data_IF_586229159989
#
_entry.id   IF_586229159989
#
_cell.length_a   1.000
_cell.length_b   1.000
_cell.length_c   1.000
_cell.angle_alpha   90.00
_cell.angle_beta   90.00
_cell.angle_gamma   90.00
#
_symmetry.space_group_name_H-M   'P 1'
#
loop_
_entity.id
_entity.type
_entity.pdbx_description
1 polymer ?
#
# COMPACT_ATOMS: atom_id res chain seq x y z
N UNK A 1 26.98 -7.30 6.43
CA UNK A 1 27.16 -9.00 6.35
C UNK A 1 25.29 -8.69 5.59
N UNK A 2 25.47 -9.80 5.17
CA UNK A 2 23.65 -10.66 4.39
C UNK A 2 23.13 -11.68 5.08
N UNK A 3 22.02 -11.40 5.47
CA UNK A 3 21.59 -12.71 6.30
C UNK A 3 20.21 -13.20 4.90
N UNK A 4 20.38 -14.15 4.76
CA UNK A 4 19.25 -14.91 3.74
C UNK A 4 18.24 -15.20 4.92
N UNK A 5 17.02 -15.22 4.31
CA UNK A 5 15.90 -15.29 5.07
C UNK A 5 15.28 -15.73 4.27
N UNK A 6 15.04 -17.64 4.17
CA UNK A 6 13.53 -17.95 3.71
C UNK A 6 12.68 -18.09 4.27
N UNK A 7 11.75 -17.60 3.12
CA UNK A 7 10.18 -17.53 3.66
C UNK A 7 9.81 -18.74 2.89
N UNK A 8 9.05 -19.69 3.62
CA UNK A 8 9.00 -20.80 2.59
C UNK A 8 7.51 -21.13 1.44
N UNK A 9 7.20 -19.87 1.61
CA UNK A 9 6.16 -19.72 0.42
C UNK A 9 6.86 -18.69 -0.55
N UNK A 10 7.36 -18.50 -0.36
CA UNK A 10 8.24 -17.07 -1.67
C UNK A 10 8.19 -17.96 -2.62
N UNK A 11 7.78 -17.76 -3.60
CA UNK A 11 8.26 -18.00 -5.24
C UNK A 11 9.58 -17.54 -5.83
N UNK A 12 10.80 -16.14 -4.40
CA UNK A 12 11.40 -15.61 -4.77
C UNK A 12 12.89 -16.19 -3.71
N UNK A 13 12.83 -17.34 -3.17
CA UNK A 13 13.56 -17.50 -1.96
C UNK A 13 15.06 -17.07 -2.06
N UNK A 14 15.53 -17.04 -3.12
CA UNK A 14 16.99 -16.68 -3.14
C UNK A 14 17.79 -15.14 -3.44
N UNK A 15 16.20 -14.53 -3.07
CA UNK A 15 16.01 -12.78 -3.13
C UNK A 15 15.82 -12.36 -1.98
N UNK A 16 15.57 -12.83 -0.78
CA UNK A 16 15.19 -12.48 0.23
C UNK A 16 16.23 -12.70 1.12
N UNK A 17 16.95 -11.42 1.83
CA UNK A 17 17.58 -11.20 2.42
C UNK A 17 17.41 -9.94 2.95
N UNK A 18 18.32 -9.38 4.61
CA UNK A 18 18.72 -8.15 5.13
C UNK A 18 19.96 -8.03 5.03
N UNK A 19 20.44 -7.00 4.62
CA UNK A 19 21.60 -6.01 5.11
C UNK A 19 21.72 -5.70 5.86
N UNK A 20 23.21 -6.00 7.03
CA UNK A 20 23.25 -5.40 8.16
C UNK A 20 24.35 -4.79 8.40
N UNK A 21 24.58 -3.58 8.72
CA UNK A 21 25.27 -2.24 9.19
C UNK A 21 25.42 -2.17 10.67
N UNK A 22 26.71 -2.29 11.13
CA UNK A 22 27.04 -2.25 12.63
C UNK A 22 27.48 -0.39 12.54
N UNK A 23 27.64 0.08 13.64
CA UNK A 23 27.57 1.36 13.85
C UNK A 23 27.32 2.17 12.54
N UNK A 24 26.33 2.41 12.32
CA UNK A 24 25.50 2.82 11.18
C UNK A 24 25.37 4.32 11.50
N UNK A 25 25.30 5.11 10.50
CA UNK A 25 24.40 6.79 10.60
C UNK A 25 23.37 6.95 9.88
N UNK A 26 22.45 7.51 10.39
CA UNK A 26 21.30 7.72 9.87
C UNK A 26 20.79 9.04 9.84
N UNK A 27 20.15 9.80 8.71
CA UNK A 27 19.57 11.17 8.54
C UNK A 27 18.23 11.01 8.50
N UNK A 28 16.72 11.32 9.10
CA UNK A 28 15.63 11.15 8.39
C UNK A 28 15.51 12.75 7.78
N UNK A 29 15.42 12.46 6.03
CA UNK A 29 15.49 14.14 5.79
C UNK A 29 13.70 14.39 5.28
N UNK A 30 12.87 13.33 4.49
CA UNK A 30 11.79 13.59 4.30
C UNK A 30 11.15 12.04 3.90
N UNK A 31 9.81 12.34 3.68
CA UNK A 31 9.21 10.67 3.69
C UNK A 31 9.28 9.81 2.14
N UNK A 32 10.63 10.75 1.33
CA UNK A 32 11.23 10.25 -0.07
C UNK A 32 12.69 10.75 0.41
N UNK A 33 13.00 10.48 1.41
CA UNK A 33 14.57 10.89 1.47
C UNK A 33 15.18 10.16 2.75
N UNK A 34 16.07 9.32 2.78
CA UNK A 34 16.51 8.53 4.01
C UNK A 34 18.01 8.85 3.27
N UNK A 35 19.21 9.32 4.72
CA UNK A 35 20.65 8.78 4.18
C UNK A 35 21.19 7.75 5.41
N UNK A 36 21.57 6.65 4.83
CA UNK A 36 22.16 6.08 5.73
C UNK A 36 23.97 5.94 5.38
N UNK A 37 24.28 6.10 6.28
CA UNK A 37 26.04 5.90 5.83
C UNK A 37 26.78 4.71 6.57
N UNK A 38 27.91 4.14 6.32
CA UNK A 38 28.44 2.82 7.30
C UNK A 38 29.54 3.07 6.18
N UNK A 39 30.51 2.80 7.19
CA UNK A 39 32.52 2.39 6.58
C UNK A 39 32.31 3.80 5.85
N UNK A 40 32.07 4.89 5.73
CA UNK A 40 32.57 6.10 4.92
C UNK A 40 31.76 6.06 3.56
N UNK A 41 30.41 5.36 3.68
CA UNK A 41 29.60 4.78 1.96
C UNK A 41 28.19 4.91 2.44
N UNK A 42 28.35 5.93 1.02
CA UNK A 42 26.11 6.32 1.54
C UNK A 42 25.78 4.52 1.21
N UNK A 43 24.42 4.39 1.68
CA UNK A 43 23.74 3.00 1.51
C UNK A 43 22.54 3.37 1.08
N UNK A 44 22.11 2.94 0.12
CA UNK A 44 21.17 2.99 -0.57
C UNK A 44 19.89 2.16 0.51
N UNK A 45 18.78 2.99 0.70
CA UNK A 45 18.14 2.06 2.09
C UNK A 45 16.17 2.09 1.26
N UNK A 46 16.35 2.87 0.25
CA UNK A 46 15.08 2.90 -0.84
C UNK A 46 15.07 1.70 -2.00
N UNK A 47 14.11 1.85 -3.00
CA UNK A 47 13.97 0.80 -3.88
C UNK A 47 14.65 1.76 -5.08
N UNK A 48 15.87 0.89 -5.44
CA UNK A 48 16.37 1.22 -6.78
C UNK A 48 15.61 0.09 -7.28
N UNK A 49 15.17 0.35 -8.78
CA UNK A 49 14.46 -0.30 -9.67
C UNK A 49 15.89 -1.05 -10.23
N UNK A 50 17.18 -0.27 -10.38
CA UNK A 50 18.32 -1.04 -10.81
C UNK A 50 18.96 -1.86 -10.30
N UNK A 51 19.32 -1.78 -8.78
CA UNK A 51 19.39 -3.01 -8.27
C UNK A 51 18.91 -3.69 -7.47
N UNK A 52 17.74 -3.87 -7.92
CA UNK A 52 16.54 -4.82 -7.32
C UNK A 52 16.61 -5.55 -8.73
N UNK A 53 16.75 -5.40 -9.91
CA UNK A 53 16.99 -6.14 -11.21
C UNK A 53 18.23 -7.34 -10.72
N UNK A 54 19.42 -6.82 -10.03
CA UNK A 54 20.45 -7.40 -10.50
C UNK A 54 20.55 -8.42 -9.04
N UNK A 55 19.95 -8.54 -7.92
CA UNK A 55 19.64 -9.00 -6.52
C UNK A 55 20.96 -9.17 -5.99
N UNK A 56 21.56 -8.33 -5.85
CA UNK A 56 23.11 -8.38 -5.60
C UNK A 56 23.02 -7.14 -4.46
N UNK A 57 23.53 -7.98 -3.35
CA UNK A 57 23.48 -6.93 -2.27
C UNK A 57 24.58 -5.79 -2.20
N UNK A 58 25.91 -6.25 -2.89
CA UNK A 58 26.52 -4.99 -3.26
C UNK A 58 26.42 -3.86 -3.63
N UNK A 59 25.38 -3.62 -4.70
CA UNK A 59 24.99 -2.90 -5.36
C UNK A 59 24.00 -1.19 -4.10
N UNK A 60 24.18 -1.92 -2.71
CA UNK A 60 23.68 -1.18 -1.75
C UNK A 60 24.27 0.24 -1.64
N UNK A 61 25.90 0.03 -1.85
CA UNK A 61 26.74 0.59 -1.35
C UNK A 61 27.09 1.94 -2.61
N UNK A 62 26.58 3.63 -2.51
CA UNK A 62 26.62 4.76 -3.46
C UNK A 62 28.42 4.99 -2.92
N UNK A 63 28.60 5.75 -3.89
CA UNK A 63 30.43 6.38 -4.03
C UNK A 63 30.52 6.63 -2.46
N UNK A 64 31.90 6.28 -2.31
CA UNK A 64 32.81 6.78 -1.30
C UNK A 64 32.16 8.19 -0.52
N UNK A 65 31.77 9.06 0.56
CA UNK A 65 31.79 10.58 0.53
C UNK A 65 32.13 10.78 2.04
N UNK A 66 32.74 12.23 2.53
CA UNK A 66 33.39 12.56 3.64
C UNK A 66 31.69 12.08 4.55
N UNK A 67 32.22 11.07 5.04
CA UNK A 67 30.73 11.18 6.52
C UNK A 67 31.09 11.54 7.42
N UNK A 68 29.78 13.00 7.58
CA UNK A 68 29.74 13.73 8.93
C UNK A 68 29.36 12.49 9.67
N UNK A 69 30.24 11.90 10.95
CA UNK A 69 29.91 11.23 11.88
C UNK A 69 29.34 12.13 13.04
N UNK A 70 29.04 13.20 12.68
CA UNK A 70 27.83 14.17 13.90
C UNK A 70 26.73 13.32 14.04
N UNK A 71 26.17 13.66 15.33
CA UNK A 71 24.59 12.66 15.70
C UNK A 71 23.84 13.08 16.68
N UNK A 72 22.67 13.51 16.90
CA UNK A 72 21.73 13.71 17.76
C UNK A 72 21.84 13.05 18.98
N UNK A 73 21.52 11.67 18.50
CA UNK A 73 20.75 10.35 19.04
C UNK A 73 21.84 9.72 18.86
N UNK A 74 22.53 8.77 20.07
CA UNK A 74 23.02 7.07 19.80
C UNK A 74 21.41 6.31 20.20
N UNK A 75 21.84 4.98 19.71
CA UNK A 75 20.62 3.96 19.83
C UNK A 75 21.52 2.44 19.86
N UNK A 76 21.84 2.03 21.50
CA UNK A 76 22.21 1.18 21.28
C UNK A 76 21.58 -0.07 20.86
N UNK A 77 20.27 -0.49 20.08
CA UNK A 77 20.08 -1.49 20.11
C UNK A 77 19.92 -1.88 18.78
N UNK A 78 19.27 -3.13 18.61
CA UNK A 78 19.37 -3.89 16.67
C UNK A 78 17.85 -3.09 16.23
N UNK A 79 17.96 -2.71 15.18
CA UNK A 79 16.79 -1.92 14.17
C UNK A 79 16.52 -2.64 13.39
N UNK A 80 15.46 -3.04 12.84
CA UNK A 80 15.08 -2.98 11.75
C UNK A 80 14.52 -1.79 10.79
N UNK A 81 14.68 -1.46 9.61
CA UNK A 81 14.52 -0.40 9.07
C UNK A 81 13.32 -0.58 8.49
N UNK A 82 12.16 0.00 8.56
CA UNK A 82 10.92 -0.07 7.55
C UNK A 82 10.95 1.45 6.83
N UNK A 83 11.43 0.88 5.74
CA UNK A 83 11.64 2.36 4.82
C UNK A 83 11.23 1.93 3.39
N UNK A 84 10.60 3.00 2.64
CA UNK A 84 10.46 2.56 1.38
C UNK A 84 9.66 4.16 0.91
N UNK A 85 10.61 4.58 -0.37
CA UNK A 85 9.78 6.03 -1.18
C UNK A 85 8.67 6.04 -1.86
N UNK A 86 8.28 4.99 -1.61
CA UNK A 86 6.44 4.65 -2.49
C UNK A 86 5.68 4.77 -0.98
N UNK A 87 6.18 4.46 0.02
CA UNK A 87 5.63 3.68 1.30
C UNK A 87 4.16 4.35 1.72
N UNK A 88 3.83 5.71 1.64
CA UNK A 88 3.07 6.68 1.70
C UNK A 88 1.36 6.16 1.03
N UNK A 89 1.87 5.85 -0.14
CA UNK A 89 0.86 5.73 -1.11
C UNK A 89 0.02 4.38 -0.68
N UNK A 90 -1.06 4.22 -0.17
CA UNK A 90 -1.84 3.17 0.33
C UNK A 90 -1.29 1.66 -0.07
N UNK A 91 -1.47 2.07 -1.57
CA UNK A 91 -1.89 0.38 -2.40
C UNK A 91 0.12 0.07 -2.22
N UNK A 92 0.90 0.89 -2.42
CA UNK A 92 2.31 0.69 -2.07
C UNK A 92 2.89 0.05 -1.14
N UNK A 93 1.80 0.51 0.11
CA UNK A 93 2.02 0.06 1.60
C UNK A 93 1.95 -1.36 1.91
N UNK A 94 1.12 -1.71 0.91
CA UNK A 94 0.68 -3.34 1.21
C UNK A 94 1.74 -4.00 0.26
N UNK A 95 2.47 -3.49 -0.69
CA UNK A 95 3.56 -4.64 -1.42
C UNK A 95 4.28 -4.81 -1.03
N UNK A 96 4.76 -3.28 -1.06
CA UNK A 96 6.57 -2.51 -0.80
C UNK A 96 7.20 -2.54 1.15
N UNK A 97 6.22 -1.85 1.62
CA UNK A 97 6.28 -1.42 3.12
C UNK A 97 6.31 -2.37 3.85
N UNK A 98 4.88 -2.75 3.65
CA UNK A 98 4.14 -4.42 4.64
C UNK A 98 5.08 -5.40 4.51
N UNK A 99 5.78 -5.65 3.63
CA UNK A 99 6.45 -6.50 2.98
C UNK A 99 7.65 -6.72 3.97
N UNK A 100 8.63 -5.48 4.41
CA UNK A 100 9.24 -5.44 4.78
C UNK A 100 9.36 -5.97 6.29
N UNK A 101 7.97 -5.86 6.79
CA UNK A 101 7.26 -5.99 8.23
C UNK A 101 7.76 -7.84 8.29
N UNK A 102 7.09 -8.54 7.61
CA UNK A 102 7.49 -9.78 7.20
C UNK A 102 9.11 -10.59 7.90
N UNK A 103 9.83 -9.33 7.91
CA UNK A 103 11.05 -10.28 8.01
C UNK A 103 11.67 -9.69 9.81
N UNK A 104 10.64 -9.19 10.86
CA UNK A 104 10.86 -8.98 11.49
C UNK A 104 11.19 -10.11 12.56
N UNK A 105 9.98 -11.03 12.21
CA UNK A 105 9.71 -12.48 13.22
C UNK A 105 11.30 -13.55 12.50
N UNK A 106 11.30 -13.24 11.43
CA UNK A 106 12.79 -14.43 11.25
C UNK A 106 14.26 -13.67 11.33
N UNK A 107 14.14 -12.63 11.40
CA UNK A 107 15.44 -11.68 11.92
C UNK A 107 15.44 -11.32 13.80
N UNK A 108 14.23 -11.75 14.44
CA UNK A 108 14.32 -11.29 15.45
C UNK A 108 15.02 -12.91 15.90
N UNK A 109 14.95 -14.00 15.56
CA UNK A 109 15.55 -15.35 15.61
C UNK A 109 17.07 -15.13 16.21
N UNK A 110 17.66 -14.11 15.09
CA UNK A 110 19.38 -13.85 15.73
C UNK A 110 19.42 -12.21 16.08
N UNK A 111 18.49 -11.75 16.30
CA UNK A 111 18.80 -10.66 17.33
C UNK A 111 17.89 -10.57 18.42
N UNK A 112 17.73 -11.16 19.36
CA UNK A 112 16.62 -11.10 20.40
C UNK A 112 15.90 -9.30 20.72
N UNK A 113 16.67 -8.90 20.53
CA UNK A 113 16.59 -7.20 21.14
C UNK A 113 16.01 -6.75 20.09
N UNK A 114 15.91 -6.84 18.90
CA UNK A 114 15.07 -6.32 17.56
C UNK A 114 13.89 -5.92 18.12
N UNK A 115 14.31 -4.35 17.41
CA UNK A 115 13.31 -3.50 17.45
C UNK A 115 12.82 -3.24 15.99
N UNK A 116 11.55 -2.37 15.82
CA UNK A 116 11.14 -1.63 14.77
C UNK A 116 11.51 -0.17 14.60
N UNK A 117 12.34 0.27 13.58
CA UNK A 117 12.40 1.78 13.02
C UNK A 117 11.76 2.34 12.00
N UNK A 118 10.93 3.27 11.94
CA UNK A 118 10.20 3.55 11.26
C UNK A 118 10.55 5.72 10.96
N UNK A 119 10.39 5.95 9.78
CA UNK A 119 10.25 7.81 9.92
C UNK A 119 9.47 7.62 10.35
N UNK A 120 9.32 9.34 10.73
CA UNK A 120 8.02 9.77 11.34
C UNK A 120 7.18 10.52 10.80
N UNK A 121 7.12 9.97 9.31
CA UNK A 121 6.30 10.55 8.19
C UNK A 121 5.45 9.25 8.28
N UNK A 122 6.56 8.44 8.43
CA UNK A 122 5.35 6.96 8.52
C UNK A 122 4.92 6.02 9.40
N UNK A 123 4.87 7.26 10.90
CA UNK A 123 4.05 6.70 11.79
C UNK A 123 3.30 7.82 12.39
N UNK A 124 2.16 8.53 11.82
CA UNK A 124 1.82 10.06 12.40
C UNK A 124 0.40 9.43 12.67
N UNK A 125 -0.36 10.19 13.44
CA UNK A 125 -1.52 10.39 14.27
C UNK A 125 -2.39 10.80 13.31
N UNK A 126 -1.62 12.19 12.97
CA UNK A 126 -2.63 13.03 11.50
C UNK A 126 -1.82 12.39 10.16
N UNK A 127 -2.86 12.85 9.04
CA UNK A 127 -2.15 13.32 7.44
C UNK A 127 -2.70 11.61 6.98
N UNK A 128 -1.92 11.43 6.17
CA UNK A 128 -2.39 10.29 4.98
C UNK A 128 -1.68 9.13 5.15
N UNK A 129 -0.75 9.44 6.32
CA UNK A 129 0.03 7.96 7.02
C UNK A 129 -0.28 7.74 8.08
N UNK A 130 -1.69 7.96 8.43
CA UNK A 130 -2.47 7.69 9.67
C UNK A 130 -2.43 5.97 9.89
N UNK A 131 -2.94 5.60 8.81
CA UNK A 131 -3.40 4.14 7.86
C UNK A 131 -2.17 3.28 8.34
N UNK A 132 -0.69 3.39 8.38
CA UNK A 132 0.52 2.78 8.47
C UNK A 132 0.36 2.67 9.47
N UNK A 133 0.44 3.36 10.59
CA UNK A 133 0.65 3.16 11.63
C UNK A 133 -0.58 2.39 12.62
N UNK A 134 -1.52 2.67 11.81
CA UNK A 134 -2.92 1.36 12.29
C UNK A 134 -3.03 0.07 12.03
N UNK A 135 -2.54 -0.12 10.75
CA UNK A 135 -1.98 -1.07 10.56
C UNK A 135 -0.56 -2.06 10.87
N UNK A 136 -0.13 -1.20 11.33
CA UNK A 136 1.22 -1.95 12.02
C UNK A 136 0.79 -2.19 13.53
N UNK A 137 -0.16 -1.20 14.24
CA UNK A 137 -0.59 -1.66 15.48
C UNK A 137 -1.60 -2.90 15.35
N UNK A 138 -2.14 -3.34 14.23
CA UNK A 138 -2.97 -3.93 14.35
C UNK A 138 -2.55 -5.42 14.01
N UNK A 139 -1.23 -5.20 13.46
CA UNK A 139 -0.53 -6.61 12.60
C UNK A 139 0.44 -7.38 13.82
N UNK A 140 1.17 -6.59 14.42
CA UNK A 140 2.25 -6.20 15.61
C UNK A 140 1.48 -6.64 17.04
N UNK A 141 0.34 -5.94 17.07
CA UNK A 141 -0.36 -5.91 18.43
C UNK A 141 0.40 -4.95 18.99
N UNK A 142 0.83 -5.32 20.76
CA UNK A 142 1.76 -4.38 21.37
C UNK A 142 3.11 -5.34 21.60
N UNK A 143 3.23 -6.66 20.50
CA UNK A 143 4.49 -7.11 20.91
C UNK A 143 5.73 -6.39 20.62
N UNK A 144 5.23 -5.36 19.89
CA UNK A 144 6.78 -5.00 19.00
C UNK A 144 7.35 -3.11 19.79
N UNK A 145 8.63 -3.19 20.02
CA UNK A 145 8.74 -1.62 20.13
C UNK A 145 9.07 -0.96 19.18
N UNK A 146 8.79 -0.04 18.41
CA UNK A 146 8.65 0.63 17.59
C UNK A 146 9.82 1.88 18.11
N UNK A 147 10.71 2.27 17.40
CA UNK A 147 11.55 3.19 17.55
C UNK A 147 11.24 4.61 16.17
N UNK A 148 10.90 6.00 16.51
CA UNK A 148 10.29 6.72 15.15
C UNK A 148 11.74 7.54 15.61
N UNK A 149 12.03 7.34 14.01
CA UNK A 149 13.00 8.91 13.55
C UNK A 149 12.89 9.95 12.80
N UNK A 150 13.11 10.74 14.17
CA UNK A 150 12.49 12.14 13.81
C UNK A 150 13.04 13.28 12.74
N UNK A 151 12.58 13.92 11.83
CA UNK A 151 12.84 14.61 10.68
C UNK A 151 13.87 15.12 10.97
N UNK A 152 14.88 15.59 10.05
CA UNK A 152 15.96 16.26 10.19
C UNK A 152 16.75 16.21 11.52
N UNK A 153 16.97 14.83 12.02
CA UNK A 153 17.67 14.36 13.26
C UNK A 153 18.73 13.52 12.67
N UNK A 154 19.62 13.08 13.00
CA UNK A 154 21.12 12.26 13.04
C UNK A 154 20.94 11.71 14.06
N UNK A 155 21.08 10.10 13.38
CA UNK A 155 20.83 8.85 14.69
C UNK A 155 22.23 8.45 14.21
N UNK A 156 22.91 8.14 15.33
CA UNK A 156 23.94 6.50 15.54
C UNK A 156 23.16 5.71 15.84
N UNK A 157 23.27 4.08 14.73
CA UNK A 157 22.61 2.78 15.27
C UNK A 157 23.68 1.91 15.47
N UNK A 158 23.71 1.31 16.31
CA UNK A 158 24.25 0.30 16.73
C UNK A 158 24.49 -1.02 15.61
N UNK A 159 22.85 -1.40 15.29
CA UNK A 159 23.12 -2.10 14.11
C UNK A 159 21.80 -2.25 13.35
N UNK A 160 21.95 -2.07 11.92
CA UNK A 160 20.82 -0.93 11.35
C UNK A 160 20.75 -2.21 10.34
N UNK A 161 19.46 -2.63 10.34
CA UNK A 161 19.15 -3.75 9.29
C UNK A 161 18.04 -3.48 8.63
N UNK A 162 18.36 -3.79 7.36
CA UNK A 162 17.97 -3.03 5.78
C UNK A 162 17.18 -4.36 5.05
N UNK A 163 15.95 -4.45 5.66
CA UNK A 163 14.87 -5.73 4.50
C UNK A 163 15.47 -5.42 3.01
N UNK A 164 15.61 -5.84 2.26
CA UNK A 164 15.41 -5.66 0.58
C UNK A 164 13.49 -5.83 0.77
N UNK A 165 13.38 -5.50 -0.83
CA UNK A 165 11.48 -5.60 -0.65
C UNK A 165 11.06 -6.64 -2.19
N UNK A 166 9.97 -7.03 -1.50
CA UNK A 166 9.34 -8.19 -2.06
C UNK A 166 8.54 -7.26 -4.12
N UNK A 167 9.00 -6.15 -3.82
CA UNK A 167 7.88 -6.33 -4.73
C UNK A 167 8.03 -6.07 -6.66
N UNK A 168 9.35 -5.77 -6.52
CA UNK A 168 9.69 -5.32 -7.89
C UNK A 168 10.75 -6.80 -8.84
N UNK A 169 9.44 -7.76 -8.66
CA UNK A 169 10.13 -8.87 -9.77
C UNK A 169 9.24 -8.26 -11.13
N UNK A 170 9.69 -8.58 -12.50
CA UNK A 170 9.28 -8.64 -13.27
C UNK A 170 7.87 -8.98 -13.62
N UNK A 171 7.59 -10.29 -13.35
CA UNK A 171 6.63 -10.99 -13.12
C UNK A 171 5.30 -10.89 -12.16
N UNK A 172 5.38 -10.03 -10.95
CA UNK A 172 4.99 -10.93 -10.13
C UNK A 172 4.65 -9.12 -9.20
N UNK A 173 3.33 -8.79 -8.72
CA UNK A 173 3.18 -7.80 -8.08
C UNK A 173 2.35 -8.34 -6.51
N UNK A 174 3.64 -8.49 -5.73
CA UNK A 174 3.18 -8.80 -4.09
C UNK A 174 3.40 -10.60 -4.00
N UNK A 175 4.45 -11.07 -3.94
CA UNK A 175 4.72 -12.30 -3.29
C UNK A 175 3.06 -12.91 -2.47
N UNK A 176 2.97 -13.87 -3.01
CA UNK A 176 1.58 -14.83 -2.41
C UNK A 176 1.29 -14.72 -0.68
N UNK A 177 2.99 -14.96 -0.20
CA UNK A 177 2.80 -14.57 0.97
C UNK A 177 2.69 -13.15 1.53
N UNK A 178 2.84 -12.07 1.44
CA UNK A 178 2.48 -10.80 1.61
C UNK A 178 1.22 -10.85 1.73
N UNK A 179 0.13 -11.41 0.50
CA UNK A 179 -1.16 -11.04 0.41
C UNK A 179 -1.67 -11.92 1.54
N UNK A 180 -1.32 -13.50 1.56
CA UNK A 180 -1.89 -14.15 2.88
C UNK A 180 -1.98 -13.57 4.58
N UNK A 181 -0.67 -12.99 4.23
CA UNK A 181 -0.55 -12.42 5.86
C UNK A 181 -1.49 -11.41 6.13
N UNK A 182 -1.85 -10.50 5.08
CA UNK A 182 -2.83 -9.55 4.79
C UNK A 182 -4.08 -10.26 5.15
N UNK A 183 -4.42 -11.38 4.48
CA UNK A 183 -6.00 -11.88 4.77
C UNK A 183 -5.82 -12.38 5.97
N UNK A 184 -5.18 -13.25 6.93
CA UNK A 184 -5.14 -13.50 8.07
C UNK A 184 -5.00 -12.27 9.31
N UNK A 185 -4.65 -11.38 8.56
CA UNK A 185 -4.70 -10.14 9.93
C UNK A 185 -6.33 -9.84 9.38
N UNK A 186 -6.57 -9.36 8.69
CA UNK A 186 -8.09 -9.03 8.03
C UNK A 186 -9.64 -10.01 8.38
N UNK A 187 -8.80 -11.44 8.64
CA UNK A 187 -10.16 -12.27 8.81
C UNK A 187 -10.41 -12.16 10.54
N UNK A 188 -9.36 -11.67 11.19
CA UNK A 188 -9.40 -11.63 12.63
C UNK A 188 -10.39 -10.53 13.11
N UNK A 189 -10.73 -9.89 12.31
CA UNK A 189 -11.61 -8.27 12.43
C UNK A 189 -13.16 -8.98 11.93
N UNK A 190 -13.93 -8.86 12.92
CA UNK A 190 -15.46 -9.06 13.18
C UNK A 190 -16.02 -8.42 11.41
N UNK A 191 -17.36 -9.05 11.09
CA UNK A 191 -18.43 -8.31 10.59
C UNK A 191 -19.06 -7.73 11.31
N UNK A 192 -19.83 -6.39 10.48
CA UNK A 192 -20.82 -5.50 11.28
C UNK A 192 -21.93 -5.87 10.04
N UNK A 193 -23.08 -5.59 11.48
CA UNK A 193 -24.45 -5.34 10.73
C UNK A 193 -24.21 -4.09 9.47
N UNK A 194 -24.55 -3.93 8.73
CA UNK A 194 -24.61 -3.00 7.55
C UNK A 194 -25.94 -2.35 7.50
N UNK A 195 -26.63 -1.40 7.10
CA UNK A 195 -27.90 -0.35 7.14
C UNK A 195 -28.40 -1.40 5.83
N UNK A 196 -27.44 -1.08 4.25
CA UNK A 196 -27.44 -1.42 2.70
C UNK A 196 -27.06 -2.59 2.19
N UNK A 197 -27.74 -3.19 1.63
CA UNK A 197 -26.97 -4.85 1.06
C UNK A 197 -25.72 -4.13 0.47
N UNK A 198 -25.05 -2.81 -0.28
CA UNK A 198 -24.20 -2.61 -1.01
C UNK A 198 -23.89 -1.11 -0.33
N UNK A 199 -22.79 -0.56 -0.65
CA UNK A 199 -22.16 1.06 -0.77
C UNK A 199 -21.21 1.10 -2.38
N UNK A 200 -20.83 2.18 -2.61
CA UNK A 200 -19.97 2.95 -2.90
C UNK A 200 -19.25 3.60 -2.32
N UNK A 201 -17.88 3.67 -2.80
CA UNK A 201 -16.71 4.26 -2.85
C UNK A 201 -16.39 5.01 -3.04
N UNK A 202 -16.68 6.18 -2.63
CA UNK A 202 -16.49 7.67 -3.45
C UNK A 202 -15.10 7.90 -2.91
N UNK A 203 -14.94 8.76 -3.72
CA UNK A 203 -13.48 9.67 -3.55
C UNK A 203 -13.79 11.24 -3.92
N UNK A 204 -14.70 11.70 -3.70
CA UNK A 204 -15.13 13.20 -3.89
C UNK A 204 -14.62 14.32 -2.92
N UNK A 205 -13.97 13.38 -1.72
CA UNK A 205 -13.33 13.99 -0.04
C UNK A 205 -11.62 14.05 -0.68
N UNK A 206 -11.28 12.89 -1.42
CA UNK A 206 -9.85 12.76 -1.86
C UNK A 206 -9.75 13.55 -3.12
N UNK A 207 -10.49 14.33 -3.91
CA UNK A 207 -10.34 15.22 -5.08
C UNK A 207 -9.90 16.78 -4.17
N UNK A 208 -10.93 17.10 -3.26
CA UNK A 208 -10.35 18.47 -2.70
C UNK A 208 -9.55 18.43 -2.22
N UNK A 209 -8.47 17.12 -2.06
CA UNK A 209 -7.16 17.66 -1.83
C UNK A 209 -6.03 18.17 -2.66
N UNK A 210 -5.17 18.77 -3.17
CA UNK A 210 -4.48 19.57 -3.81
C UNK A 210 -3.52 18.26 -4.85
N UNK A 211 -3.45 17.50 -4.11
CA UNK A 211 -2.69 16.57 -4.50
C UNK A 211 -3.07 15.26 -5.56
N UNK A 212 -4.43 15.30 -5.40
CA UNK A 212 -5.36 14.15 -5.61
C UNK A 212 -6.09 14.78 -6.73
N UNK A 213 -6.33 15.73 -7.04
CA UNK A 213 -6.95 16.01 -8.56
C UNK A 213 -6.26 15.14 -9.39
N UNK A 214 -5.56 14.09 -9.83
CA UNK A 214 -5.26 13.35 -10.42
C UNK A 214 -6.04 12.16 -10.84
N UNK A 215 -6.60 11.86 -11.78
CA UNK A 215 -7.58 10.58 -12.31
C UNK A 215 -9.02 10.67 -11.43
N UNK A 216 -9.36 11.98 -11.45
CA UNK A 216 -11.14 11.85 -11.10
C UNK A 216 -11.63 11.66 -11.40
N UNK A 217 -13.16 10.89 -11.59
CA UNK A 217 -14.19 10.81 -11.89
C UNK A 217 -14.71 12.18 -12.12
N UNK A 218 -15.14 13.34 -12.76
CA UNK A 218 -15.51 14.43 -12.78
C UNK A 218 -17.43 14.61 -12.23
N UNK A 219 -18.14 13.19 -13.42
CA UNK A 219 -19.09 13.24 -13.11
C UNK A 219 -19.39 12.15 -11.56
N UNK A 220 -19.11 12.09 -10.59
CA UNK A 220 -19.54 11.15 -9.79
C UNK A 220 -20.15 11.37 -9.25
N UNK A 221 -20.83 12.84 -8.78
CA UNK A 221 -21.70 13.29 -8.30
C UNK A 221 -23.07 12.87 -9.14
N UNK A 222 -22.86 12.50 -9.93
CA UNK A 222 -24.82 11.95 -11.02
C UNK A 222 -24.21 10.76 -10.58
N UNK A 223 -23.75 9.75 -10.67
CA UNK A 223 -22.98 8.46 -10.35
C UNK A 223 -23.65 8.10 -9.18
N UNK A 224 -23.23 8.73 -8.07
CA UNK A 224 -23.78 8.96 -6.60
C UNK A 224 -25.31 8.93 -6.31
N UNK A 225 -25.51 9.70 -7.02
CA UNK A 225 -27.08 10.30 -6.88
C UNK A 225 -28.02 9.28 -7.54
N UNK A 226 -27.55 8.27 -9.01
CA UNK A 226 -28.38 7.61 -9.52
C UNK A 226 -28.02 6.23 -8.37
N UNK A 227 -27.11 5.82 -7.71
CA UNK A 227 -26.53 5.07 -7.04
C UNK A 227 -27.50 4.61 -6.29
N UNK A 228 -28.00 6.30 -5.00
CA UNK A 228 -28.26 6.15 -3.70
C UNK A 228 -29.89 6.14 -4.62
N UNK A 229 -30.64 6.54 -5.50
CA UNK A 229 -31.66 6.67 -5.80
C UNK A 229 -32.08 4.92 -6.29
N UNK A 230 -31.60 4.65 -7.11
CA UNK A 230 -31.75 3.20 -8.29
C UNK A 230 -31.26 2.11 -7.05
N UNK A 231 -30.48 1.90 -6.87
CA UNK A 231 -30.18 0.98 -5.61
C UNK A 231 -29.97 1.10 -3.97
N UNK A 232 -30.05 2.18 -3.64
CA UNK A 232 -30.09 2.77 -1.89
C UNK A 232 -29.07 2.28 -1.07
N UNK A 233 -28.00 2.35 -2.13
CA UNK A 233 -26.50 2.05 -1.61
C UNK A 233 -26.08 2.49 -0.77
N UNK A 234 -25.17 2.40 0.33
CA UNK A 234 -24.67 3.33 1.23
C UNK A 234 -23.58 4.33 0.27
N UNK A 235 -23.01 5.71 0.58
CA UNK A 235 -22.30 6.16 -0.13
C UNK A 235 -21.08 6.20 0.96
N UNK A 236 -19.91 6.28 0.82
CA UNK A 236 -18.94 5.62 1.77
C UNK A 236 -17.59 6.16 1.43
N UNK A 237 -16.78 7.50 2.07
CA UNK A 237 -15.86 8.37 1.80
C UNK A 237 -15.05 7.53 2.85
N UNK A 238 -13.78 6.53 2.51
CA UNK A 238 -12.82 5.73 3.07
C UNK A 238 -11.97 6.07 4.17
N UNK A 239 -11.88 7.90 3.78
CA UNK A 239 -10.99 9.15 4.64
C UNK A 239 -11.25 8.73 5.83
N UNK A 240 -12.56 9.05 6.16
CA UNK A 240 -13.44 8.80 7.33
C UNK A 240 -13.29 7.54 8.34
N UNK A 241 -12.99 6.35 7.67
CA UNK A 241 -12.69 5.76 8.67
C UNK A 241 -10.80 5.07 9.37
N UNK A 242 -11.06 4.71 10.38
CA UNK A 242 -9.75 4.14 10.97
C UNK A 242 -9.67 2.72 9.53
N UNK A 243 -7.85 1.73 10.23
CA UNK A 243 -7.86 1.20 9.31
C UNK A 243 -9.14 -0.31 9.83
N UNK A 244 -9.31 -0.65 10.79
CA UNK A 244 -10.43 -1.42 11.32
C UNK A 244 -11.64 -1.07 10.91
N UNK A 245 -12.20 0.30 10.74
CA UNK A 245 -13.41 0.74 9.99
C UNK A 245 -13.27 -0.05 8.69
N UNK A 246 -12.06 0.23 7.62
CA UNK A 246 -12.13 0.53 6.28
C UNK A 246 -12.33 -1.27 6.44
N UNK A 247 -11.75 -2.49 6.97
CA UNK A 247 -11.43 -3.69 6.91
C UNK A 247 -13.26 -3.98 7.10
N UNK A 248 -13.39 -3.81 7.71
CA UNK A 248 -15.22 -3.80 8.23
C UNK A 248 -16.30 -3.45 7.17
N UNK A 249 -16.15 -2.49 6.23
CA UNK A 249 -16.69 -2.46 5.33
C UNK A 249 -16.36 -3.17 4.35
N UNK A 250 -15.28 -3.49 3.87
CA UNK A 250 -14.49 -4.65 2.70
C UNK A 250 -15.12 -5.95 3.13
N UNK A 251 -15.66 -6.48 4.27
CA UNK A 251 -16.28 -7.71 4.63
C UNK A 251 -17.36 -7.61 5.30
N UNK A 252 -18.30 -6.59 5.14
CA UNK A 252 -19.62 -6.25 5.66
C UNK A 252 -20.26 -6.34 4.54
N UNK A 253 -20.22 -5.60 3.25
CA UNK A 253 -21.36 -5.36 1.77
C UNK A 253 -21.47 -6.34 1.18
N UNK A 254 -22.84 -7.19 0.65
CA UNK A 254 -22.11 -7.78 -0.42
C UNK A 254 -22.03 -7.75 -1.85
N UNK A 255 -21.90 -5.88 -1.84
CA UNK A 255 -21.84 -5.37 -2.98
C UNK A 255 -21.23 -4.28 -2.93
N UNK A 256 -19.97 -3.97 -3.21
CA UNK A 256 -18.97 -2.96 -3.11
C UNK A 256 -18.76 -2.14 -4.97
N UNK A 257 -18.79 -1.26 -4.39
CA UNK A 257 -18.61 -0.67 -5.86
C UNK A 257 -17.58 0.85 -5.97
N UNK A 258 -16.87 0.54 -6.09
CA UNK A 258 -15.48 1.87 -6.43
C UNK A 258 -15.07 1.61 -7.82
N UNK A 259 -14.39 2.63 -7.77
CA UNK A 259 -13.31 3.38 -8.96
C UNK A 259 -12.03 2.79 -9.05
N UNK A 260 -11.88 2.43 -10.33
CA UNK A 260 -9.92 2.43 -10.27
C UNK A 260 -9.17 3.31 -9.41
N UNK A 261 -8.61 2.56 -8.33
CA UNK A 261 -7.75 3.64 -7.63
C UNK A 261 -6.61 2.78 -6.64
N UNK A 262 -5.55 3.22 -6.22
CA UNK A 262 -5.04 2.82 -4.78
C UNK A 262 -5.78 2.54 -3.73
N UNK A 263 -7.37 2.53 -3.82
CA UNK A 263 -8.18 1.65 -2.68
C UNK A 263 -8.01 0.10 -3.18
N UNK A 264 -8.63 -0.32 -4.41
CA UNK A 264 -8.37 -1.37 -5.04
C UNK A 264 -7.58 -2.41 -4.32
N UNK A 265 -6.37 -2.47 -4.00
CA UNK A 265 -5.59 -2.82 -2.87
C UNK A 265 -6.93 -3.82 -1.48
N UNK A 266 -7.97 -2.88 -1.23
CA UNK A 266 -8.79 -3.42 -0.20
C UNK A 266 -10.04 -4.49 -0.53
N UNK A 267 -9.41 -5.04 -1.99
CA UNK A 267 -10.33 -6.05 -2.32
C UNK A 267 -9.24 -7.64 -1.48
N UNK A 268 -8.32 -7.19 -0.91
CA UNK A 268 -7.85 -8.03 0.19
C UNK A 268 -8.65 -8.26 1.72
N UNK A 269 -9.50 -7.36 1.67
CA UNK A 269 -10.06 -7.39 2.92
C UNK A 269 -11.64 -8.29 2.68
N UNK A 270 -11.94 -7.97 1.64
CA UNK A 270 -13.37 -8.92 1.35
C UNK A 270 -13.48 -10.25 1.49
N UNK A 271 -14.31 -10.57 1.24
CA UNK A 271 -14.76 -12.54 1.96
C UNK A 271 -15.37 -12.92 0.31
N UNK A 272 -15.44 -14.40 0.65
CA UNK A 272 -16.27 -14.84 -0.71
C UNK A 272 -17.24 -14.86 -1.12
N UNK A 273 -17.85 -13.98 -0.09
CA UNK A 273 -19.60 -14.17 -0.12
C UNK A 273 -19.90 -12.51 -0.86
N UNK A 274 -18.77 -11.88 -0.72
CA UNK A 274 -18.88 -10.55 -1.27
C UNK A 274 -18.74 -10.33 -2.97
N UNK A 275 -19.10 -9.36 -3.80
CA UNK A 275 -19.17 -8.79 -4.81
C UNK A 275 -18.85 -7.93 -4.70
N UNK A 276 -17.66 -7.48 -5.75
CA UNK A 276 -16.49 -6.20 -5.38
C UNK A 276 -16.69 -5.83 -7.41
N UNK A 277 -17.14 -4.39 -7.49
CA UNK A 277 -17.47 -3.93 -8.75
C UNK A 277 -17.04 -2.97 -9.02
N UNK A 278 -15.64 -2.94 -10.11
CA UNK A 278 -14.53 -2.10 -10.61
C UNK A 278 -15.02 -1.27 -11.66
N UNK A 279 -15.29 -0.03 -11.17
CA UNK A 279 -15.68 1.20 -13.14
C UNK A 279 -13.91 1.21 -13.02
N UNK A 280 -13.87 0.77 -14.02
CA UNK A 280 -12.18 0.91 -14.71
C UNK A 280 -12.17 2.38 -15.45
N UNK A 281 -10.60 2.94 -14.78
CA UNK A 281 -10.26 4.56 -15.66
C UNK A 281 -10.00 3.77 -17.03
N UNK A 282 -10.13 4.78 -18.01
CA UNK A 282 -9.72 4.40 -19.45
C UNK A 282 -8.54 3.97 -19.76
N UNK A 283 -7.33 4.51 -19.17
CA UNK A 283 -6.34 4.14 -19.41
C UNK A 283 -5.66 3.08 -18.30
N UNK A 284 -6.32 3.25 -17.35
CA UNK A 284 -5.59 1.95 -16.24
C UNK A 284 -6.03 0.70 -16.42
N UNK A 285 -6.84 0.02 -16.98
CA UNK A 285 -7.58 -1.04 -17.94
C UNK A 285 -6.92 -2.16 -17.29
N UNK A 286 -5.56 -2.37 -18.31
CA UNK A 286 -4.91 -3.56 -17.83
C UNK A 286 -4.19 -3.95 -17.19
N UNK A 287 -3.47 -3.20 -16.37
CA UNK A 287 -2.49 -2.67 -15.25
C UNK A 287 -3.42 -3.10 -14.16
N UNK A 288 -4.71 -2.38 -13.90
CA UNK A 288 -5.70 -2.23 -12.32
C UNK A 288 -5.97 -3.46 -12.50
N UNK A 289 -6.64 -3.96 -13.83
CA UNK A 289 -7.89 -5.21 -13.96
C UNK A 289 -6.79 -6.42 -13.28
N UNK A 290 -5.57 -6.62 -13.70
CA UNK A 290 -4.58 -7.58 -13.83
C UNK A 290 -4.32 -7.78 -11.69
N UNK A 291 -4.27 -6.67 -11.44
CA UNK A 291 -3.85 -6.89 -9.73
C UNK A 291 -5.05 -7.05 -9.20
N UNK A 292 -6.67 -6.44 -9.69
CA UNK A 292 -7.93 -6.51 -8.79
C UNK A 292 -8.15 -8.34 -9.04
N UNK A 293 -7.72 -8.73 -10.02
CA UNK A 293 -8.07 -10.55 -10.29
C UNK A 293 -7.60 -10.95 -9.17
N UNK A 294 -5.93 -10.88 -8.99
CA UNK A 294 -5.08 -11.54 -8.28
C UNK A 294 -5.78 -11.55 -6.92
N UNK A 295 -6.00 -10.23 -6.34
CA UNK A 295 -6.54 -9.76 -5.04
C UNK A 295 -7.90 -10.64 -4.88
N UNK A 296 -8.87 -10.26 -5.67
CA UNK A 296 -9.98 -10.63 -5.60
C UNK A 296 -9.77 -13.02 -5.61
N UNK A 297 -8.62 -13.22 -6.60
CA UNK A 297 -8.70 -14.41 -6.55
C UNK A 297 -8.33 -15.15 -4.82
N UNK A 298 -7.41 -14.34 -4.16
CA UNK A 298 -6.54 -14.66 -2.83
C UNK A 298 -7.53 -14.07 -1.80
N UNK A 299 -8.32 -13.74 -1.73
CA UNK A 299 -9.70 -13.06 -1.13
C UNK A 299 -10.96 -13.68 -1.11
N UNK A 300 -10.56 -14.81 -2.23
CA UNK A 300 -12.01 -15.37 -2.91
C UNK A 300 -13.20 -14.43 -2.96
N UNK A 301 -13.17 -13.55 -3.03
CA UNK A 301 -14.29 -12.82 -3.48
C UNK A 301 -14.73 -13.00 -4.86
N UNK A 302 -15.89 -12.41 -5.17
CA UNK A 302 -16.15 -12.50 -6.38
C UNK A 302 -15.66 -10.87 -7.49
N UNK A 303 -15.53 -10.48 -8.31
CA UNK A 303 -15.06 -9.22 -9.08
C UNK A 303 -15.61 -9.10 -10.48
N UNK A 304 -16.22 -7.80 -10.63
CA UNK A 304 -16.56 -7.60 -11.59
C UNK A 304 -15.78 -6.25 -12.02
N UNK A 305 -15.65 -6.04 -13.68
CA UNK A 305 -14.85 -5.05 -13.67
C UNK A 305 -15.73 -4.43 -15.18
N UNK A 306 -16.26 -3.04 -14.67
CA UNK A 306 -17.33 -2.12 -15.83
C UNK A 306 -15.73 -1.36 -16.31
N UNK A 307 -15.73 -1.49 -18.09
CA UNK A 307 -14.29 -1.61 -18.75
C UNK A 307 -15.42 -0.69 -19.80
N UNK A 308 -16.66 -0.37 -19.64
CA UNK A 308 -17.56 0.46 -20.86
C UNK A 308 -17.75 1.55 -20.29
N UNK A 309 -17.77 2.79 -21.20
CA UNK A 309 -18.80 4.03 -20.84
C UNK A 309 -17.71 5.00 -19.84
N UNK A 310 -16.30 4.89 -20.31
CA UNK A 310 -15.57 6.04 -19.43
C UNK A 310 -14.50 6.60 -20.73
N UNK A 311 -14.90 8.20 -20.56
CA UNK A 311 -14.00 8.53 -21.59
C UNK A 311 -12.81 9.94 -20.84
N UNK A 312 -11.61 10.21 -21.35
CA UNK A 312 -11.04 11.40 -20.80
C UNK A 312 -11.34 12.38 -21.43
N UNK A 313 -11.51 13.12 -20.47
CA UNK A 313 -11.13 14.68 -20.83
C UNK A 313 -10.16 15.39 -21.25
N UNK A 314 -10.52 15.77 -22.69
CA UNK A 314 -9.77 16.91 -23.84
C UNK A 314 -9.29 18.07 -23.10
N UNK A 315 -8.23 18.11 -23.40
CA UNK A 315 -7.70 19.83 -22.53
C UNK A 315 -6.55 19.65 -21.90
N UNK A 316 -6.28 18.79 -21.36
CA UNK A 316 -4.93 18.61 -20.58
C UNK A 316 -3.69 18.07 -21.06
N UNK A 317 -2.64 19.08 -20.92
CA UNK A 317 -1.39 18.65 -21.33
C UNK A 317 -1.04 17.15 -21.31
N UNK A 318 -0.77 16.68 -23.09
CA UNK A 318 -0.28 15.72 -23.35
C UNK A 318 0.64 15.01 -22.61
N UNK A 319 1.52 15.94 -21.81
CA UNK A 319 3.37 15.68 -21.44
C UNK A 319 2.75 14.70 -19.62
N UNK A 320 1.54 15.01 -19.71
CA UNK A 320 0.80 14.49 -18.20
C UNK A 320 0.51 12.86 -18.69
N UNK A 321 0.22 12.71 -19.89
CA UNK A 321 0.04 11.69 -20.33
C UNK A 321 0.09 10.27 -19.80
N UNK A 322 1.56 9.95 -20.10
CA UNK A 322 2.91 9.18 -19.25
C UNK A 322 2.56 8.89 -17.97
N UNK A 323 2.00 9.91 -17.42
CA UNK A 323 1.44 9.54 -15.54
C UNK A 323 0.33 8.91 -15.14
N UNK A 324 -0.40 8.63 -16.28
CA UNK A 324 -1.59 8.14 -15.98
C UNK A 324 -2.69 8.77 -14.91
N UNK A 325 -2.56 10.27 -15.09
CA UNK A 325 -3.13 11.01 -14.36
C UNK A 325 -4.34 11.93 -14.70
N UNK A 326 -4.85 11.38 -15.76
CA UNK A 326 -6.31 12.47 -16.13
C UNK A 326 -7.30 12.37 -15.39
N UNK A 327 -8.26 13.16 -15.15
CA UNK A 327 -9.87 13.72 -15.22
C UNK A 327 -10.22 12.71 -16.09
N UNK A 328 -11.61 11.77 -15.58
CA UNK A 328 -12.23 11.02 -16.65
C UNK A 328 -13.71 11.18 -16.40
N UNK A 329 -14.45 10.76 -17.31
CA UNK A 329 -16.09 10.48 -17.00
C UNK A 329 -16.83 10.05 -17.35
N UNK A 330 -17.51 9.12 -17.11
CA UNK A 330 -19.02 8.00 -17.34
C UNK A 330 -19.28 8.90 -18.36
N UNK A 331 -19.83 8.47 -19.70
CA UNK A 331 -20.83 8.25 -20.46
C UNK A 331 -21.75 8.07 -20.20
N UNK A 332 -21.87 6.88 -20.09
CA UNK A 332 -23.27 6.08 -19.96
C UNK A 332 -24.09 5.85 -18.16
N UNK A 333 -23.69 6.93 -17.51
CA UNK A 333 -24.40 6.17 -16.29
C UNK A 333 -25.53 5.68 -16.19
N UNK A 334 -26.61 5.46 -17.11
CA UNK A 334 -27.60 4.89 -16.78
C UNK A 334 -27.71 3.55 -17.59
N UNK A 335 -27.15 3.25 -18.49
CA UNK A 335 -26.18 1.39 -18.90
C UNK A 335 -25.29 0.80 -17.71
N UNK A 336 -24.28 1.90 -17.01
CA UNK A 336 -23.48 1.01 -15.67
C UNK A 336 -25.11 0.80 -14.44
N UNK A 337 -25.91 1.60 -14.00
CA UNK A 337 -26.78 1.77 -13.27
C UNK A 337 -27.85 0.16 -13.42
N UNK A 338 -28.25 0.26 -14.88
CA UNK A 338 -29.00 -0.97 -15.39
C UNK A 338 -28.29 -2.22 -15.05
N UNK A 339 -26.87 -2.27 -15.03
CA UNK A 339 -25.84 -3.62 -15.08
C UNK A 339 -25.65 -3.72 -13.74
N UNK A 340 -25.75 -2.51 -12.75
CA UNK A 340 -25.40 -2.76 -11.46
C UNK A 340 -26.82 -3.67 -10.46
N UNK A 341 -28.03 -2.96 -11.20
CA UNK A 341 -29.27 -3.39 -10.88
C UNK A 341 -29.31 -5.24 -11.33
N UNK A 342 -29.23 -5.33 -12.22
CA UNK A 342 -29.06 -7.15 -12.65
C UNK A 342 -27.95 -7.72 -12.19
N UNK A 343 -26.66 -7.41 -11.63
CA UNK A 343 -26.05 -7.85 -10.29
C UNK A 343 -26.64 -8.11 -9.36
N UNK A 344 -27.50 -6.46 -9.09
CA UNK A 344 -28.14 -7.07 -7.20
C UNK A 344 -29.22 -8.09 -7.67
N UNK A 345 -30.10 -8.09 -8.49
CA UNK A 345 -30.94 -9.28 -8.54
C UNK A 345 -30.16 -10.54 -9.24
N UNK A 346 -29.46 -11.12 -9.28
CA UNK A 346 -28.60 -12.05 -9.74
C UNK A 346 -28.69 -13.23 -10.93
N UNK A 347 -29.21 -11.53 -11.89
CA UNK A 347 -29.52 -11.60 -13.29
C UNK A 347 -27.96 -12.06 -14.03
N UNK A 348 -26.89 -11.66 -13.69
CA UNK A 348 -25.40 -11.97 -13.90
C UNK A 348 -25.02 -12.36 -12.90
#
# INVERSE_FOLDING_TARGET
MIIQIPFPNSIHVNRQFCTVLNESYLKHIDSFSLEVYHNSKKVKAGIDKDTQKQGNPETYYLNEVNEDKSYDHEINDDILLLYDDAGVNYAHFFFDFFGKCLYFKEVKKYYPNLKLGILEDFYSETGNSTFIKQWLELYFKKDVEIIVFKKDQRYKVKTLILPNSFYWFPEGYGDDFILEEVIKTVEKIPIIKTRSKGCYISRQDTVKREWHNKRHLVNETDLIESIQKELEYDIIELMDFDMVGKIQIFKSYDFIIQQSSASNVSLLFSNKKNTNIIISHPIMENWLNFKCQQFSQKSKTNLITLNEGGELINGYDEKLIDQNNYPWRLTNIEGIIKVLKQIDNGDI
#
